data_IF_373572853394
#
_entry.id   IF_373572853394
#
_cell.length_a   1.000
_cell.length_b   1.000
_cell.length_c   1.000
_cell.angle_alpha   90.00
_cell.angle_beta   90.00
_cell.angle_gamma   90.00
#
_symmetry.space_group_name_H-M   'P 1'
#
loop_
_entity.id
_entity.type
_entity.pdbx_description
1 polymer ?
#
# COMPACT_ATOMS: atom_id res chain seq x y z
N UNK A 1 13.52 -0.94 -9.16
CA UNK A 1 12.67 -0.42 -8.15
C UNK A 1 12.21 -1.28 -6.78
N UNK A 2 12.29 -0.71 -5.55
CA UNK A 2 11.75 -1.79 -4.72
C UNK A 2 10.08 -1.49 -4.22
N UNK A 3 9.73 -2.26 -3.46
CA UNK A 3 7.87 -2.45 -3.03
C UNK A 3 7.74 -1.14 -2.83
N UNK A 4 8.41 -0.43 -1.46
CA UNK A 4 8.20 0.87 -0.83
C UNK A 4 8.33 2.11 -1.80
N UNK A 5 9.22 2.29 -3.10
CA UNK A 5 9.30 3.05 -3.76
C UNK A 5 8.13 2.75 -4.91
N UNK A 6 7.56 1.72 -5.04
CA UNK A 6 6.46 1.39 -6.07
C UNK A 6 5.36 2.00 -5.55
N UNK A 7 5.25 1.91 -4.05
CA UNK A 7 3.97 2.65 -3.24
C UNK A 7 3.82 3.88 -3.34
N UNK A 8 4.77 4.46 -3.40
CA UNK A 8 4.75 5.85 -3.73
C UNK A 8 4.80 6.45 -4.65
N UNK A 9 5.50 5.84 -5.45
CA UNK A 9 4.91 5.82 -6.91
C UNK A 9 3.50 5.71 -7.40
N UNK A 10 2.96 4.82 -6.92
CA UNK A 10 1.30 4.36 -6.81
C UNK A 10 0.85 5.61 -6.51
N UNK A 11 1.43 6.30 -5.41
CA UNK A 11 -0.22 7.27 -5.19
C UNK A 11 -0.01 8.83 -5.79
N UNK A 12 1.72 9.20 -6.60
CA UNK A 12 1.34 9.78 -7.79
C UNK A 12 0.83 9.44 -8.89
N UNK A 13 0.82 8.05 -9.63
CA UNK A 13 0.20 7.55 -10.17
C UNK A 13 -0.80 6.33 -9.86
N UNK A 14 -1.70 6.27 -9.47
CA UNK A 14 -2.54 5.35 -9.22
C UNK A 14 -3.10 4.08 -9.79
N UNK A 15 -2.73 4.32 -11.05
CA UNK A 15 -3.03 3.19 -12.06
C UNK A 15 -1.81 2.62 -12.12
N UNK A 16 -1.25 2.34 -11.73
CA UNK A 16 0.40 0.81 -11.07
C UNK A 16 -0.19 0.67 -10.53
N UNK A 17 -0.57 0.46 -9.19
CA UNK A 17 -1.37 -0.22 -7.86
C UNK A 17 -2.46 -1.23 -8.60
N UNK A 18 -3.59 -0.02 -9.09
CA UNK A 18 -4.82 -1.08 -9.77
C UNK A 18 -4.08 -2.03 -10.71
N UNK A 19 -3.37 -1.79 -11.91
CA UNK A 19 -3.12 -2.67 -12.23
C UNK A 19 -2.26 -4.05 -11.96
N UNK A 20 -1.21 -3.39 -10.72
CA UNK A 20 -0.32 -4.69 -10.35
C UNK A 20 -1.61 -5.36 -9.17
N UNK A 21 -2.66 -4.46 -8.97
CA UNK A 21 -3.73 -5.72 -8.15
C UNK A 21 -4.33 -6.27 -8.96
N UNK A 22 -4.79 -6.29 -9.75
CA UNK A 22 -5.43 -7.26 -11.08
C UNK A 22 -4.66 -8.68 -11.38
N UNK A 23 -3.26 -8.12 -11.94
CA UNK A 23 -2.67 -9.25 -11.84
C UNK A 23 -2.08 -10.24 -10.48
N UNK A 24 -2.52 -10.04 -9.17
CA UNK A 24 -2.56 -10.72 -7.97
C UNK A 24 -4.22 -11.06 -7.81
N UNK A 25 -4.81 -10.54 -8.95
CA UNK A 25 -6.33 -11.70 -8.41
C UNK A 25 -7.18 -10.59 -7.80
N UNK A 26 -6.90 -9.35 -7.62
CA UNK A 26 -7.80 -8.14 -6.50
C UNK A 26 -8.46 -7.12 -7.28
N UNK A 27 -9.61 -6.51 -7.23
CA UNK A 27 -10.37 -5.87 -7.66
C UNK A 27 -10.59 -4.53 -6.72
N UNK A 28 -9.33 -3.53 -6.62
CA UNK A 28 -9.46 -2.46 -5.83
C UNK A 28 -10.53 -1.42 -6.38
N UNK A 29 -11.49 -0.78 -5.74
CA UNK A 29 -12.06 0.64 -6.29
C UNK A 29 -11.47 1.66 -6.79
N UNK A 30 -12.07 2.02 -7.99
CA UNK A 30 -11.22 3.74 -8.98
C UNK A 30 -10.59 4.38 -7.48
N UNK A 31 -9.38 5.40 -7.82
CA UNK A 31 -8.54 6.09 -6.86
C UNK A 31 -9.20 7.16 -7.08
N UNK A 32 -9.12 7.82 -5.63
CA UNK A 32 -9.53 8.89 -5.19
C UNK A 32 -8.92 10.32 -6.27
N UNK A 33 -9.24 11.27 -6.00
CA UNK A 33 -8.06 12.36 -6.81
C UNK A 33 -7.24 12.85 -5.95
N UNK A 34 -8.19 13.41 -4.58
CA UNK A 34 -6.91 14.00 -3.13
C UNK A 34 -5.87 12.88 -3.07
N UNK A 35 -4.74 13.97 -2.49
CA UNK A 35 -3.96 13.77 -2.22
C UNK A 35 -3.65 12.47 -0.84
N UNK A 36 -4.66 12.89 0.08
CA UNK A 36 -4.30 12.51 1.63
C UNK A 36 -5.45 11.07 1.20
N UNK A 37 -6.25 11.01 0.63
CA UNK A 37 -7.17 9.99 0.25
C UNK A 37 -6.76 8.91 -0.84
N UNK A 38 -5.61 9.24 -1.65
CA UNK A 38 -4.67 8.59 -2.18
C UNK A 38 -3.85 7.93 -1.60
N UNK A 39 -2.89 8.52 -0.60
CA UNK A 39 -2.18 7.76 0.44
C UNK A 39 -2.98 6.59 1.23
N UNK A 40 -3.95 6.79 1.87
CA UNK A 40 -4.97 6.12 2.71
C UNK A 40 -5.23 4.88 1.45
N UNK A 41 -5.28 5.44 0.34
CA UNK A 41 -6.18 4.31 -0.59
C UNK A 41 -5.11 3.31 -1.18
N UNK A 42 -3.58 3.70 -1.11
CA UNK A 42 -2.46 3.06 -1.18
C UNK A 42 -2.29 2.11 -0.14
N UNK A 43 -2.06 2.87 0.98
CA UNK A 43 -1.81 1.97 2.21
C UNK A 43 -2.28 0.54 2.22
N UNK A 44 -3.88 1.18 2.25
CA UNK A 44 -4.84 -0.07 2.57
C UNK A 44 -4.87 -1.03 1.66
N UNK A 45 -4.37 -1.13 -0.03
CA UNK A 45 -4.23 -1.70 -0.79
C UNK A 45 -3.02 -2.36 -0.62
N UNK A 46 -2.21 -1.60 -0.28
CA UNK A 46 -0.57 -2.24 -0.25
C UNK A 46 -0.78 -3.78 1.13
N UNK A 47 -1.58 -3.53 2.29
CA UNK A 47 -2.20 -4.36 2.76
C UNK A 47 -2.66 -5.71 2.03
N UNK A 48 -3.78 -5.48 1.18
CA UNK A 48 -4.47 -6.71 0.68
C UNK A 48 -3.03 -7.34 -0.71
N UNK A 49 -2.41 -6.44 -1.45
CA UNK A 49 -1.36 -7.49 -1.96
C UNK A 49 -0.62 -8.24 -0.90
N UNK A 50 -0.07 -7.81 0.31
CA UNK A 50 0.95 -8.78 0.92
C UNK A 50 -0.17 -10.09 0.88
N UNK A 51 -1.50 -9.50 1.62
CA UNK A 51 -2.38 -11.44 1.37
C UNK A 51 -2.25 -11.74 0.61
N UNK A 52 -2.90 -11.20 -0.50
CA UNK A 52 -3.01 -12.02 -1.44
C UNK A 52 -1.63 -12.65 -2.48
N UNK A 53 -0.35 -12.28 -2.25
CA UNK A 53 0.85 -12.77 -2.02
C UNK A 53 1.47 -13.40 -0.92
N UNK A 54 0.91 -13.71 -0.19
CA UNK A 54 1.42 -14.41 0.78
C UNK A 54 2.44 -16.00 0.93
N UNK A 55 3.08 -15.69 1.23
CA UNK A 55 4.17 -16.76 1.13
C UNK A 55 4.84 -16.74 2.65
N UNK A 56 5.59 -18.07 2.40
CA UNK A 56 7.16 -18.74 3.27
C UNK A 56 8.39 -17.84 3.00
N UNK A 57 8.29 -17.28 2.28
CA UNK A 57 9.65 -17.02 1.01
C UNK A 57 10.52 -15.65 1.63
N UNK A 58 11.72 -15.57 1.67
CA UNK A 58 12.20 -14.05 1.53
C UNK A 58 11.73 -12.95 0.66
N UNK A 59 11.13 -13.46 -0.45
CA UNK A 59 10.41 -12.43 -1.11
C UNK A 59 9.54 -12.02 -0.42
N UNK A 60 8.54 -12.63 0.06
CA UNK A 60 7.24 -12.05 1.46
C UNK A 60 8.09 -11.54 1.97
N UNK A 61 9.10 -11.89 2.98
CA UNK A 61 9.63 -11.10 3.88
C UNK A 61 10.09 -9.75 3.92
N UNK A 62 10.54 -9.46 2.71
CA UNK A 62 11.29 -8.26 1.59
C UNK A 62 9.76 -7.50 1.68
N UNK A 63 8.66 -7.62 1.21
CA UNK A 63 7.72 -6.99 0.40
C UNK A 63 7.20 -6.35 1.74
N UNK A 64 6.93 -7.38 2.62
CA UNK A 64 6.38 -7.36 4.02
C UNK A 64 6.80 -5.91 4.87
N UNK A 65 8.44 -5.95 5.09
CA UNK A 65 9.12 -5.00 5.43
C UNK A 65 9.12 -3.69 4.34
N UNK A 66 8.93 -3.82 3.55
CA UNK A 66 8.94 -2.43 2.43
C UNK A 66 7.47 -1.73 2.77
N UNK A 67 6.50 -2.79 3.00
CA UNK A 67 5.10 -2.31 2.84
C UNK A 67 4.73 -1.17 4.39
N UNK A 68 5.57 -2.46 4.88
CA UNK A 68 5.35 -1.64 6.64
C UNK A 68 5.61 -0.69 6.78
N UNK A 69 6.85 -0.36 6.26
CA UNK A 69 7.35 1.31 6.13
C UNK A 69 6.26 1.99 5.67
N UNK A 70 6.10 1.85 4.63
CA UNK A 70 5.74 2.88 3.62
C UNK A 70 4.25 3.10 4.43
N UNK A 71 3.57 2.02 5.27
CA UNK A 71 2.17 2.06 5.89
C UNK A 71 2.39 3.00 6.88
N UNK A 72 3.69 3.15 8.06
CA UNK A 72 3.91 3.74 9.22
C UNK A 72 3.90 5.35 8.55
N UNK A 73 5.09 5.34 7.93
CA UNK A 73 5.26 6.96 7.36
C UNK A 73 3.66 7.44 6.30
N UNK A 74 3.29 6.80 6.03
CA UNK A 74 1.67 6.97 5.68
C UNK A 74 0.55 7.28 6.68
N UNK A 75 0.71 6.56 7.39
CA UNK A 75 0.07 6.71 8.68
C UNK A 75 0.43 7.86 9.75
N UNK A 76 1.91 8.29 9.64
CA UNK A 76 2.27 9.23 10.71
C UNK A 76 1.47 10.92 9.53
N UNK A 77 1.53 10.99 8.26
CA UNK A 77 1.44 11.90 7.30
C UNK A 77 -0.09 12.03 7.28
N UNK A 78 -0.99 11.26 7.79
CA UNK A 78 -2.21 11.12 7.79
C UNK A 78 -2.50 11.62 9.10
N UNK A 79 -2.41 11.27 10.29
CA UNK A 79 -2.75 11.55 11.53
C UNK A 79 -2.67 13.03 11.81
N UNK A 80 -1.05 13.63 10.98
CA UNK A 80 -0.70 15.28 10.88
C UNK A 80 -2.10 15.93 10.35
N UNK A 81 -2.92 15.46 9.62
CA UNK A 81 -3.96 16.47 8.68
C UNK A 81 -5.42 15.72 9.85
N UNK A 82 -5.40 15.00 10.38
CA UNK A 82 -6.56 14.49 11.85
C UNK A 82 -7.40 13.52 11.05
N UNK A 83 -6.52 12.49 10.06
CA UNK A 83 -7.19 10.93 9.76
C UNK A 83 -6.36 10.44 10.34
N UNK A 84 -6.83 8.67 10.34
CA UNK A 84 -6.21 7.53 11.24
C UNK A 84 -6.39 6.58 10.25
N UNK A 85 -5.08 5.85 9.75
CA UNK A 85 -5.35 4.52 9.55
C UNK A 85 -5.22 3.64 10.71
N UNK A 86 -5.83 2.44 10.50
CA UNK A 86 -5.72 1.41 11.12
C UNK A 86 -4.01 0.53 11.31
N UNK A 87 -3.83 0.04 12.87
CA UNK A 87 -2.98 -0.43 13.06
C UNK A 87 -2.45 -1.50 11.72
N UNK A 88 -1.19 -1.27 11.22
CA UNK A 88 -0.46 -2.63 9.98
C UNK A 88 -0.67 -3.77 11.16
N UNK A 89 -1.28 -5.00 10.65
CA UNK A 89 -1.30 -5.89 11.12
C UNK A 89 -0.54 -7.19 10.55
N UNK A 90 -0.35 -6.38 9.28
CA UNK A 90 0.36 -7.82 8.45
C UNK A 90 1.66 -8.17 9.04
N UNK A 91 2.02 -9.26 8.61
CA UNK A 91 3.59 -9.79 9.32
C UNK A 91 3.13 -9.97 11.11
#
# INVERSE_FOLDING_TARGET
>A
MNFYDFLWEAVRRPALIIEYAKEVGLKPPPPPEDFYDRLEYVARISVLLLEAERGDDQFWGRRCAEAKRFYLEVAADLKEVGRNLPSFTQC
#
